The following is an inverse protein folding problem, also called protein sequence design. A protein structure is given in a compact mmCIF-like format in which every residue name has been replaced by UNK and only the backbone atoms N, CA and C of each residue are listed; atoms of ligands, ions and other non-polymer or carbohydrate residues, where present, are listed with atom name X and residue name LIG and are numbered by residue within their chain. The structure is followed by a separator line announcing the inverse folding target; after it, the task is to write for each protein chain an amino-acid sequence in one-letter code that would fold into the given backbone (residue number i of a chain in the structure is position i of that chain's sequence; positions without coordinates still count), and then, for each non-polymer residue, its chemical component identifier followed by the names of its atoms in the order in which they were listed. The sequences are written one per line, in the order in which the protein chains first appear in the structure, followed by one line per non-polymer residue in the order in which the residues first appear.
data_IF_026597098056
#
_entry.id   IF_026597098056
#
_cell.length_a   1.000
_cell.length_b   1.000
_cell.length_c   1.000
_cell.angle_alpha   90.00
_cell.angle_beta   90.00
_cell.angle_gamma   90.00
#
_symmetry.space_group_name_H-M   'P 1'
#
loop_
_entity.id
_entity.type
_entity.pdbx_description
1 polymer ?
#
# COMPACT_ATOMS: atom_id res chain seq x y z
N UNK A 1 7.98 -19.84 -31.04
CA UNK A 1 6.53 -19.86 -30.96
C UNK A 1 5.22 -20.29 -32.25
N UNK A 2 4.98 -20.03 -32.98
CA UNK A 2 4.79 -20.66 -34.15
C UNK A 2 4.64 -22.57 -33.99
N UNK A 3 5.67 -22.68 -33.97
CA UNK A 3 5.61 -24.43 -33.73
C UNK A 3 4.61 -24.84 -32.50
N UNK A 4 4.98 -24.20 -30.92
CA UNK A 4 4.19 -24.32 -29.98
C UNK A 4 2.48 -24.05 -30.01
N UNK A 5 2.21 -23.06 -31.09
CA UNK A 5 0.70 -22.52 -30.84
C UNK A 5 0.16 -23.67 -32.45
N UNK A 6 0.41 -23.66 -32.81
CA UNK A 6 0.55 -24.77 -34.29
C UNK A 6 0.33 -26.03 -34.46
N UNK A 7 1.31 -26.65 -33.45
CA UNK A 7 1.73 -28.54 -33.45
C UNK A 7 0.21 -28.49 -33.36
N UNK A 8 0.14 -29.63 -34.37
CA UNK A 8 -1.07 -31.26 -34.40
C UNK A 8 -0.95 -31.78 -33.35
N UNK A 9 -1.46 -32.19 -32.60
CA UNK A 9 -1.36 -32.78 -31.37
C UNK A 9 -0.76 -34.38 -31.66
N UNK A 10 -0.98 -35.11 -32.68
CA UNK A 10 -0.07 -36.18 -33.15
C UNK A 10 1.36 -35.97 -33.41
N UNK A 11 1.77 -34.79 -33.52
CA UNK A 11 3.31 -34.34 -33.76
C UNK A 11 3.53 -34.14 -32.19
N UNK A 12 2.38 -33.27 -31.74
CA UNK A 12 3.15 -33.27 -30.15
C UNK A 12 3.42 -34.28 -29.48
N UNK A 13 2.55 -35.13 -29.52
CA UNK A 13 2.49 -37.05 -28.76
C UNK A 13 3.66 -37.09 -29.42
N UNK A 14 4.15 -37.20 -30.33
CA UNK A 14 5.50 -38.13 -31.57
C UNK A 14 6.54 -37.21 -30.52
N UNK A 15 6.63 -35.81 -30.23
CA UNK A 15 7.55 -35.47 -29.79
C UNK A 15 7.86 -35.34 -28.16
N UNK A 16 6.82 -36.03 -27.47
CA UNK A 16 6.80 -36.06 -25.58
C UNK A 16 6.78 -37.15 -25.62
N UNK A 17 7.30 -38.30 -26.58
CA UNK A 17 6.88 -39.66 -26.40
C UNK A 17 8.14 -40.27 -25.08
N UNK A 18 9.36 -39.38 -24.99
CA UNK A 18 10.05 -40.08 -24.52
C UNK A 18 10.07 -39.06 -23.13
N UNK A 19 9.17 -37.98 -22.78
CA UNK A 19 9.19 -37.30 -22.03
C UNK A 19 8.20 -37.83 -20.57
N UNK A 20 8.25 -37.44 -19.21
CA UNK A 20 6.97 -37.19 -18.59
C UNK A 20 5.91 -36.76 -18.79
N UNK A 21 6.14 -35.57 -19.55
CA UNK A 21 5.04 -35.34 -20.12
C UNK A 21 4.25 -36.13 -21.22
N UNK A 22 4.27 -36.95 -21.69
CA UNK A 22 3.61 -37.89 -22.40
C UNK A 22 2.44 -38.43 -22.03
N UNK A 23 2.34 -38.49 -20.49
CA UNK A 23 1.16 -38.62 -20.56
C UNK A 23 -0.17 -37.86 -20.24
N UNK A 24 0.25 -36.14 -20.57
CA UNK A 24 -0.38 -35.23 -20.60
C UNK A 24 -1.38 -35.47 -21.55
N UNK A 25 -0.22 -35.87 -22.73
CA UNK A 25 -0.85 -35.46 -23.85
C UNK A 25 -1.70 -37.01 -24.84
N UNK A 26 -1.54 -37.80 -24.31
CA UNK A 26 -2.65 -38.99 -24.80
C UNK A 26 -3.38 -39.62 -25.32
N UNK A 27 -4.13 -40.17 -26.23
CA UNK A 27 -5.06 -40.68 -27.26
C UNK A 27 -6.32 -40.64 -26.48
N UNK A 28 -6.43 -41.04 -25.25
CA UNK A 28 -7.28 -41.20 -24.14
C UNK A 28 -7.66 -39.87 -23.31
N UNK A 29 -7.06 -38.77 -23.34
CA UNK A 29 -6.57 -37.83 -22.68
C UNK A 29 -7.11 -36.13 -23.73
N UNK A 30 -7.11 -36.55 -24.60
CA UNK A 30 -7.15 -35.39 -25.20
C UNK A 30 -7.63 -34.02 -25.44
N UNK A 31 -8.67 -33.84 -24.16
CA UNK A 31 -9.59 -33.19 -23.93
C UNK A 31 -8.65 -32.15 -22.91
N UNK A 32 -7.47 -33.23 -21.60
CA UNK A 32 -6.61 -32.52 -21.05
C UNK A 32 -5.39 -31.51 -22.06
N UNK A 33 -5.17 -32.26 -22.63
CA UNK A 33 -4.10 -31.67 -23.65
C UNK A 33 -4.70 -30.47 -24.41
N UNK A 34 -5.66 -30.44 -24.84
CA UNK A 34 -6.15 -29.21 -25.32
C UNK A 34 -6.06 -28.04 -24.18
N UNK A 35 -6.75 -28.31 -23.04
CA UNK A 35 -6.95 -27.48 -21.90
C UNK A 35 -5.57 -26.96 -21.26
N UNK A 36 -4.37 -27.79 -21.29
CA UNK A 36 -2.99 -27.36 -21.32
C UNK A 36 -2.26 -26.68 -22.45
N UNK A 37 -2.83 -26.77 -23.57
CA UNK A 37 -2.06 -26.27 -24.69
C UNK A 37 -2.73 -24.51 -24.46
N UNK A 38 -4.29 -24.58 -23.98
CA UNK A 38 -4.99 -23.34 -23.91
C UNK A 38 -4.51 -22.54 -22.82
N UNK A 39 -4.37 -22.88 -21.75
CA UNK A 39 -3.35 -22.16 -20.71
C UNK A 39 -2.00 -21.95 -21.09
N UNK A 40 -1.20 -22.68 -21.60
CA UNK A 40 0.49 -22.39 -22.62
C UNK A 40 0.11 -21.35 -23.34
N UNK A 41 -0.96 -21.34 -24.78
CA UNK A 41 -1.00 -20.10 -25.09
C UNK A 41 -0.96 -18.70 -24.39
N UNK A 42 -1.34 -18.26 -23.29
CA UNK A 42 -1.42 -16.94 -22.52
C UNK A 42 -0.35 -16.82 -22.50
N UNK A 43 0.50 -18.10 -21.95
CA UNK A 43 1.88 -17.38 -21.54
C UNK A 43 2.97 -16.97 -22.74
N UNK A 44 2.40 -18.39 -23.70
CA UNK A 44 3.30 -18.29 -24.83
C UNK A 44 3.47 -17.40 -25.86
N UNK A 45 2.03 -16.15 -26.05
CA UNK A 45 1.86 -15.10 -26.54
C UNK A 45 3.32 -13.98 -26.30
N UNK A 46 4.35 -14.13 -24.73
CA UNK A 46 4.91 -12.95 -24.15
C UNK A 46 6.34 -13.05 -25.65
N UNK A 47 6.43 -14.50 -26.05
CA UNK A 47 7.37 -15.05 -26.70
C UNK A 47 7.94 -14.55 -28.35
N UNK A 48 6.41 -13.80 -28.53
CA UNK A 48 6.31 -13.27 -30.00
C UNK A 48 7.01 -12.09 -29.95
N UNK A 49 7.19 -10.91 -29.00
CA UNK A 49 7.83 -9.90 -28.38
C UNK A 49 9.54 -10.62 -28.52
N UNK A 50 9.72 -11.94 -28.39
CA UNK A 50 11.17 -11.91 -28.13
C UNK A 50 11.85 -12.44 -29.64
N UNK A 51 11.09 -11.87 -30.48
CA UNK A 51 11.05 -12.03 -32.24
C UNK A 51 12.78 -11.45 -32.20
N UNK A 52 13.83 -11.76 -33.43
CA UNK A 52 14.78 -11.39 -33.87
C UNK A 52 15.73 -11.15 -32.71
N UNK A 53 15.72 -12.21 -31.22
CA UNK A 53 16.61 -12.03 -30.45
C UNK A 53 17.80 -12.83 -31.13
N UNK A 54 17.59 -13.99 -32.03
CA UNK A 54 18.65 -15.23 -32.51
C UNK A 54 19.46 -14.61 -32.98
N UNK A 55 19.71 -13.63 -34.30
CA UNK A 55 20.40 -12.81 -34.45
C UNK A 55 21.07 -11.70 -33.43
N UNK A 56 20.84 -11.21 -32.35
CA UNK A 56 21.64 -10.92 -31.75
C UNK A 56 22.93 -11.31 -31.23
N UNK A 57 23.65 -12.11 -31.50
CA UNK A 57 25.23 -12.46 -31.22
C UNK A 57 24.88 -14.17 -30.31
N UNK A 58 25.99 -14.18 -29.00
CA UNK A 58 26.70 -15.08 -28.29
C UNK A 58 25.21 -15.03 -27.32
N UNK A 59 24.56 -16.38 -27.29
CA UNK A 59 23.54 -17.01 -26.42
C UNK A 59 23.55 -16.14 -24.72
N UNK A 60 22.78 -15.57 -24.44
CA UNK A 60 22.53 -14.83 -22.76
C UNK A 60 21.86 -15.84 -21.58
N UNK A 61 22.51 -16.24 -20.86
CA UNK A 61 21.54 -16.58 -19.46
C UNK A 61 21.25 -15.70 -18.67
N UNK A 62 20.61 -15.32 -17.90
CA UNK A 62 20.95 -14.73 -16.73
C UNK A 62 21.67 -15.37 -15.49
N UNK A 63 21.05 -17.16 -15.19
CA UNK A 63 22.27 -18.08 -14.62
C UNK A 63 23.62 -17.78 -14.53
N UNK A 64 23.97 -18.04 -16.48
CA UNK A 64 25.90 -18.22 -16.26
C UNK A 64 25.89 -16.46 -16.17
N UNK A 65 25.16 -15.41 -16.37
CA UNK A 65 25.59 -14.08 -15.93
C UNK A 65 25.86 -14.17 -14.72
N UNK A 66 24.64 -14.38 -13.54
CA UNK A 66 25.39 -14.39 -12.16
C UNK A 66 26.21 -14.94 -11.52
N UNK A 67 26.48 -16.61 -12.02
CA UNK A 67 27.52 -17.10 -11.70
C UNK A 67 28.98 -16.53 -12.12
N UNK A 68 28.98 -16.23 -13.61
CA UNK A 68 30.06 -14.98 -13.69
C UNK A 68 30.52 -13.93 -13.01
N UNK A 69 29.43 -13.65 -11.63
CA UNK A 69 29.89 -12.29 -11.08
C UNK A 69 30.65 -12.74 -10.46
N UNK A 70 32.01 -11.58 -10.64
CA UNK A 70 33.22 -12.14 -10.14
C UNK A 70 33.01 -10.87 -8.53
N UNK A 71 33.49 -11.54 -7.40
CA UNK A 71 33.47 -10.92 -6.47
C UNK A 71 34.28 -9.45 -5.61
N UNK A 72 35.33 -9.97 -6.30
CA UNK A 72 36.59 -9.03 -6.62
C UNK A 72 36.69 -7.82 -7.80
N UNK A 73 35.77 -7.84 -8.46
CA UNK A 73 35.73 -6.90 -9.62
C UNK A 73 34.66 -6.09 -9.82
N UNK A 74 34.49 -5.17 -10.78
CA UNK A 74 33.47 -4.42 -10.74
C UNK A 74 32.40 -5.27 -11.81
N UNK A 75 31.32 -5.52 -11.35
CA UNK A 75 30.37 -6.37 -12.23
C UNK A 75 29.34 -5.15 -12.91
N UNK A 76 28.62 -6.04 -14.03
CA UNK A 76 28.06 -5.26 -14.54
C UNK A 76 26.41 -5.02 -13.98
N UNK A 77 25.50 -4.21 -14.58
CA UNK A 77 24.20 -4.06 -14.37
C UNK A 77 23.37 -5.26 -14.87
N UNK A 78 22.05 -5.79 -14.92
CA UNK A 78 21.02 -6.31 -15.63
C UNK A 78 20.24 -5.28 -15.48
N UNK A 79 19.89 -4.83 -16.85
CA UNK A 79 18.80 -3.87 -16.98
C UNK A 79 17.31 -4.34 -17.09
N UNK A 80 15.80 -4.99 -16.66
CA UNK A 80 15.04 -5.64 -16.98
C UNK A 80 14.22 -4.90 -17.63
N UNK A 81 13.77 -4.43 -18.82
CA UNK A 81 13.14 -3.00 -19.14
C UNK A 81 11.22 -3.59 -20.31
N UNK A 82 11.00 -2.90 -19.98
CA UNK A 82 9.46 -2.91 -20.35
C UNK A 82 8.82 -2.02 -21.10
N UNK A 83 8.70 -1.35 -22.51
CA UNK A 83 7.39 -0.35 -22.63
C UNK A 83 6.32 -0.62 -21.62
N UNK A 84 5.42 0.70 -21.37
CA UNK A 84 4.22 0.78 -20.76
C UNK A 84 3.32 -0.74 -22.13
N UNK A 85 3.08 0.19 -23.27
CA UNK A 85 2.65 -0.61 -24.00
C UNK A 85 2.13 -1.82 -24.46
N UNK A 86 3.25 -2.64 -23.94
CA UNK A 86 4.09 -4.63 -24.21
C UNK A 86 3.88 -4.69 -22.76
N UNK A 87 3.95 -4.00 -21.74
CA UNK A 87 4.40 -4.47 -20.06
C UNK A 87 3.45 -5.33 -19.98
N UNK A 88 1.94 -5.31 -20.44
CA UNK A 88 0.91 -6.30 -19.90
C UNK A 88 1.01 -7.84 -20.45
N UNK A 89 1.58 -7.53 -22.06
CA UNK A 89 1.82 -8.96 -22.71
C UNK A 89 3.61 -9.00 -22.05
N UNK A 90 4.18 -8.71 -21.67
CA UNK A 90 5.66 -9.27 -21.31
C UNK A 90 5.63 -9.70 -19.78
N UNK A 91 4.74 -9.64 -19.18
CA UNK A 91 4.53 -9.69 -17.77
C UNK A 91 4.91 -10.99 -17.06
N UNK A 92 4.84 -12.34 -18.40
CA UNK A 92 5.53 -13.67 -18.05
C UNK A 92 6.61 -13.84 -17.56
N UNK A 93 7.33 -13.06 -19.06
CA UNK A 93 8.68 -12.85 -19.43
C UNK A 93 10.04 -12.55 -18.61
N UNK A 94 9.44 -11.32 -18.14
CA UNK A 94 9.82 -10.49 -16.76
C UNK A 94 9.98 -11.67 -15.83
N UNK A 95 8.40 -12.03 -15.23
CA UNK A 95 8.78 -12.92 -14.09
C UNK A 95 8.93 -13.72 -13.68
N UNK A 96 9.16 -14.58 -15.08
CA UNK A 96 10.37 -15.88 -15.24
C UNK A 96 11.76 -15.29 -15.32
N UNK A 97 12.39 -14.21 -16.14
CA UNK A 97 13.69 -13.96 -15.67
C UNK A 97 14.36 -13.61 -14.29
N UNK A 98 13.17 -12.82 -13.93
CA UNK A 98 13.02 -12.13 -11.81
C UNK A 98 13.25 -13.62 -11.13
N UNK A 99 12.43 -14.40 -11.50
CA UNK A 99 12.49 -15.96 -10.86
C UNK A 99 14.11 -16.63 -10.75
N UNK A 100 14.37 -16.76 -12.42
CA UNK A 100 15.61 -17.43 -12.57
C UNK A 100 17.04 -16.46 -11.98
N UNK A 101 16.54 -15.12 -11.86
CA UNK A 101 17.89 -14.29 -11.14
C UNK A 101 18.11 -14.67 -9.52
N UNK A 102 16.75 -14.57 -8.67
CA UNK A 102 16.34 -15.17 -7.45
C UNK A 102 16.99 -16.74 -7.23
N UNK A 103 16.50 -17.51 -7.99
CA UNK A 103 16.83 -18.90 -7.80
C UNK A 103 18.58 -19.35 -8.11
N UNK A 104 19.13 -18.52 -9.16
CA UNK A 104 20.55 -18.05 -9.70
C UNK A 104 21.41 -17.76 -8.58
N UNK A 105 20.91 -16.45 -7.95
CA UNK A 105 20.93 -16.25 -6.35
C UNK A 105 21.70 -16.91 -5.44
N UNK A 106 20.77 -18.38 -5.06
CA UNK A 106 20.21 -19.15 -4.39
C UNK A 106 21.83 -20.27 -4.99
N UNK A 107 22.12 -20.59 -5.91
CA UNK A 107 22.55 -21.64 -6.79
C UNK A 107 24.07 -21.20 -6.54
N UNK A 108 24.54 -19.79 -6.18
CA UNK A 108 25.82 -19.18 -5.90
C UNK A 108 26.37 -20.05 -4.54
N UNK A 109 25.61 -20.27 -3.76
CA UNK A 109 26.41 -20.83 -2.10
C UNK A 109 26.26 -19.30 -1.52
N UNK A 110 25.96 -19.93 0.15
CA UNK A 110 26.41 -18.96 0.81
C UNK A 110 27.59 -17.96 0.57
N UNK A 111 27.25 -16.57 0.71
CA UNK A 111 28.55 -15.92 0.97
C UNK A 111 27.83 -14.33 1.19
N UNK A 112 28.49 -14.01 3.17
CA UNK A 112 27.71 -12.73 3.57
C UNK A 112 28.56 -11.64 3.06
N UNK A 113 29.44 -11.56 2.15
CA UNK A 113 30.46 -10.62 1.76
C UNK A 113 29.36 -10.02 0.25
N UNK A 114 29.15 -11.16 -0.71
CA UNK A 114 28.80 -10.78 -1.23
C UNK A 114 27.56 -10.02 -1.60
N UNK A 115 26.96 -8.73 -2.54
CA UNK A 115 25.90 -8.02 -2.88
C UNK A 115 25.15 -8.36 -4.23
N UNK A 116 24.25 -9.06 -4.18
CA UNK A 116 23.36 -8.71 -5.51
C UNK A 116 21.78 -7.90 -4.81
N UNK A 117 22.39 -6.64 -6.05
CA UNK A 117 21.08 -5.89 -5.40
C UNK A 117 19.73 -6.01 -6.56
N UNK A 118 18.81 -6.30 -6.31
CA UNK A 118 16.92 -6.30 -6.68
C UNK A 118 16.50 -5.39 -6.69
N UNK A 119 16.51 -4.81 -7.19
CA UNK A 119 15.57 -2.71 -7.36
C UNK A 119 14.57 -3.51 -8.14
N UNK A 120 12.92 -3.42 -7.74
CA UNK A 120 11.71 -4.01 -8.07
C UNK A 120 11.14 -2.94 -7.95
N UNK A 121 10.77 -1.49 -8.71
CA UNK A 121 9.99 -0.51 -8.56
C UNK A 121 8.21 -0.58 -8.47
N UNK A 122 7.85 -2.08 -9.21
CA UNK A 122 6.36 -1.86 -9.40
C UNK A 122 6.31 -3.86 -9.18
N UNK A 123 6.69 -4.02 -7.92
CA UNK A 123 6.49 -6.13 -7.93
C UNK A 123 5.15 -6.00 -8.30
N UNK A 124 4.09 -5.40 -8.07
CA UNK A 124 2.45 -5.69 -7.91
C UNK A 124 1.80 -6.12 -10.03
N UNK A 125 2.86 -5.27 -10.66
CA UNK A 125 2.49 -5.10 -12.35
C UNK A 125 3.04 -7.02 -12.68
N UNK A 126 3.75 -7.42 -11.72
CA UNK A 126 4.12 -8.99 -12.30
C UNK A 126 3.38 -9.80 -11.95
N UNK A 127 3.56 -11.04 -12.14
CA UNK A 127 3.12 -12.15 -11.52
C UNK A 127 3.32 -12.57 -10.23
N UNK A 128 2.39 -13.35 -9.97
CA UNK A 128 2.93 -14.09 -8.01
C UNK A 128 3.85 -14.43 -8.64
N UNK A 129 4.91 -14.35 -7.80
CA UNK A 129 6.32 -14.95 -7.83
C UNK A 129 6.63 -16.04 -6.73
N UNK A 130 6.58 -17.36 -7.16
CA UNK A 130 6.05 -18.23 -5.90
C UNK A 130 7.11 -18.18 -4.79
N UNK A 131 8.54 -17.88 -5.62
CA UNK A 131 9.57 -18.24 -4.56
C UNK A 131 9.70 -17.23 -3.77
N UNK A 132 9.18 -16.01 -4.40
CA UNK A 132 9.68 -14.88 -3.90
C UNK A 132 9.41 -14.82 -2.31
N UNK A 133 8.22 -15.57 -1.64
CA UNK A 133 7.95 -15.14 -0.23
C UNK A 133 8.77 -16.33 0.56
N UNK A 134 9.07 -17.36 -0.17
CA UNK A 134 10.47 -18.40 0.38
C UNK A 134 11.86 -18.12 0.51
N UNK A 135 11.71 -17.29 -0.19
CA UNK A 135 13.76 -17.18 -0.94
C UNK A 135 14.06 -15.80 -0.09
N UNK A 136 13.58 -15.05 -0.03
CA UNK A 136 13.66 -13.68 0.43
C UNK A 136 14.45 -13.69 2.01
N UNK A 137 13.54 -14.26 2.79
CA UNK A 137 13.75 -14.39 4.37
C UNK A 137 15.66 -15.61 4.10
N UNK A 138 15.79 -15.92 3.47
CA UNK A 138 16.65 -17.19 3.00
C UNK A 138 18.32 -16.59 2.07
N UNK A 139 17.25 -15.47 1.77
CA UNK A 139 18.53 -14.53 0.35
C UNK A 139 20.34 -13.98 1.07
N UNK A 140 19.32 -13.77 2.13
CA UNK A 140 20.64 -12.88 3.08
C UNK A 140 21.68 -13.27 3.09
N UNK A 141 21.66 -14.81 3.97
CA UNK A 141 22.85 -15.62 4.04
C UNK A 141 23.65 -15.82 2.48
N UNK A 142 22.93 -15.52 1.42
CA UNK A 142 23.60 -15.73 -0.06
C UNK A 142 24.13 -14.78 -0.38
N UNK A 143 23.69 -13.37 -0.06
CA UNK A 143 24.32 -11.89 -0.11
C UNK A 143 22.92 -11.36 -0.82
N UNK A 144 21.81 -11.67 -1.06
CA UNK A 144 20.95 -11.02 -1.71
C UNK A 144 20.14 -9.35 -1.35
N UNK A 145 20.75 -8.89 -1.72
CA UNK A 145 19.54 -7.65 -1.15
C UNK A 145 19.23 -7.14 -2.21
N UNK A 146 16.75 -6.55 -1.08
CA UNK A 146 16.08 -6.33 -1.65
C UNK A 146 15.68 -5.20 -1.94
N UNK A 147 14.51 -4.45 -2.64
CA UNK A 147 14.40 -3.06 -2.53
C UNK A 147 13.20 -3.11 -3.55
N UNK A 148 11.94 -2.89 -2.66
CA UNK A 148 11.01 -2.94 -3.60
C UNK A 148 9.91 -1.90 -3.47
N UNK A 149 9.58 -0.98 -4.69
CA UNK A 149 8.41 0.19 -5.07
C UNK A 149 7.25 -1.01 -4.69
N UNK A 150 6.25 0.03 -3.81
CA UNK A 150 4.72 -0.53 -3.33
C UNK A 150 3.91 0.68 -3.78
N UNK A 151 2.94 0.72 -3.74
CA UNK A 151 2.02 1.75 -4.03
C UNK A 151 1.40 1.41 -2.83
N UNK A 152 0.71 0.31 -2.61
CA UNK A 152 -0.46 0.13 -1.71
C UNK A 152 -0.33 -1.38 -1.10
N UNK A 153 -0.39 -1.39 0.06
CA UNK A 153 -0.57 -2.84 0.59
C UNK A 153 -1.80 -3.70 -0.16
N UNK A 154 -2.64 -3.31 -0.55
CA UNK A 154 -3.77 -4.39 -1.17
C UNK A 154 -3.24 -4.53 -2.10
N UNK A 155 -2.55 -4.02 -3.18
CA UNK A 155 -1.96 -4.92 -4.51
C UNK A 155 -1.01 -6.11 -3.89
N UNK A 156 -0.63 -5.44 -2.87
CA UNK A 156 0.41 -7.12 -2.74
C UNK A 156 -0.66 -8.47 -2.25
N UNK A 157 -1.56 -7.87 -1.37
CA UNK A 157 -2.34 -8.64 -1.21
C UNK A 157 -3.42 -9.66 -2.05
N UNK A 158 -3.79 -8.66 -3.00
CA UNK A 158 -4.52 -9.46 -4.47
C UNK A 158 -3.96 -9.98 -5.01
N UNK A 159 -2.45 -10.17 -5.31
CA UNK A 159 -1.47 -11.21 -6.05
C UNK A 159 -0.97 -12.37 -4.82
N UNK A 160 -0.12 -11.74 -3.94
CA UNK A 160 0.02 -12.81 -2.71
C UNK A 160 -1.08 -13.32 -1.98
N UNK A 161 -2.08 -13.20 -1.66
CA UNK A 161 -2.57 -13.17 -0.40
C UNK A 161 -1.89 -12.32 1.18
N UNK A 162 -3.28 -12.20 1.72
CA UNK A 162 -3.07 -11.47 2.89
C UNK A 162 -1.79 -11.41 3.66
N UNK A 163 -1.69 -13.54 3.95
CA UNK A 163 -0.82 -13.70 4.33
C UNK A 163 0.57 -13.59 4.26
N UNK A 164 0.82 -14.23 2.68
CA UNK A 164 2.05 -14.15 1.88
C UNK A 164 2.52 -12.63 1.71
N UNK A 165 1.43 -11.67 1.26
CA UNK A 165 1.83 -10.36 1.77
C UNK A 165 2.08 -9.66 3.11
N UNK A 166 1.48 -10.05 3.66
CA UNK A 166 2.07 -10.04 5.16
C UNK A 166 4.06 -10.37 5.79
N UNK A 167 3.70 -11.26 5.47
CA UNK A 167 5.08 -12.44 5.38
C UNK A 167 6.10 -11.65 4.80
N UNK A 168 5.86 -11.25 3.24
CA UNK A 168 6.68 -10.77 2.33
C UNK A 168 7.33 -9.05 3.12
N UNK A 169 6.11 -8.54 3.72
CA UNK A 169 6.68 -7.02 4.03
C UNK A 169 7.61 -7.24 5.66
N UNK A 170 7.08 -7.63 6.52
CA UNK A 170 7.73 -8.49 7.56
C UNK A 170 9.44 -8.39 7.87
N UNK A 171 9.41 -9.39 6.47
CA UNK A 171 10.89 -9.44 6.25
C UNK A 171 11.93 -8.05 5.98
N UNK A 172 11.02 -6.75 5.06
CA UNK A 172 11.65 -5.45 4.65
C UNK A 172 11.50 -4.56 6.05
N UNK A 173 13.04 -4.87 6.66
CA UNK A 173 13.01 -3.96 8.16
C UNK A 173 13.85 -2.47 7.79
N UNK A 174 14.03 -2.12 6.41
CA UNK A 174 14.51 -0.72 6.12
C UNK A 174 13.22 -0.42 5.34
N UNK A 175 12.12 0.97 5.75
CA UNK A 175 10.97 0.96 5.14
C UNK A 175 11.24 2.54 5.29
N UNK A 176 10.63 3.19 3.94
CA UNK A 176 10.41 4.10 3.16
C UNK A 176 9.24 5.09 3.07
N UNK A 177 8.69 5.29 3.99
CA UNK A 177 7.12 5.30 3.88
C UNK A 177 6.88 6.76 2.81
N UNK A 178 6.07 7.14 1.86
CA UNK A 178 5.67 8.39 1.26
C UNK A 178 4.37 8.61 1.44
N UNK A 179 4.50 10.01 0.99
CA UNK A 179 2.83 10.25 0.97
C UNK A 179 1.89 9.21 0.53
N UNK A 180 0.86 9.15 1.08
CA UNK A 180 -0.35 8.52 0.87
C UNK A 180 -1.80 8.89 0.87
N UNK A 181 -2.85 9.11 0.10
CA UNK A 181 -3.96 9.83 -0.16
C UNK A 181 -4.95 8.99 1.21
N UNK A 182 -4.89 7.89 1.31
CA UNK A 182 -5.67 6.82 1.54
C UNK A 182 -6.03 6.60 3.01
N UNK A 183 -6.85 6.84 4.01
CA UNK A 183 -6.45 6.76 5.44
C UNK A 183 -6.25 5.69 6.03
N UNK A 184 -6.97 3.77 4.80
CA UNK A 184 -6.47 3.27 5.74
C UNK A 184 -4.95 2.82 5.13
N UNK A 185 -4.30 3.25 4.42
CA UNK A 185 -3.01 2.99 4.05
C UNK A 185 -2.43 4.09 5.42
N UNK A 186 -2.59 5.47 5.30
CA UNK A 186 -2.26 6.22 6.33
C UNK A 186 -2.20 5.74 7.50
N UNK A 187 -2.88 5.02 7.83
CA UNK A 187 -3.28 4.59 9.60
C UNK A 187 -2.48 3.33 9.73
N UNK A 188 -2.36 2.46 8.73
CA UNK A 188 -1.46 1.64 8.98
C UNK A 188 0.23 2.24 9.02
N UNK A 189 0.39 2.67 8.31
CA UNK A 189 1.93 3.58 8.06
C UNK A 189 2.02 4.27 9.41
N UNK A 190 1.26 4.81 10.11
CA UNK A 190 1.41 5.50 11.42
C UNK A 190 1.77 4.51 12.44
N UNK A 191 0.98 3.69 12.40
CA UNK A 191 1.00 2.34 13.18
C UNK A 191 2.64 1.50 13.46
N UNK A 192 2.85 1.61 11.64
CA UNK A 192 4.24 0.85 11.18
C UNK A 192 5.39 2.09 11.71
N UNK A 193 5.28 2.92 11.57
CA UNK A 193 6.29 4.25 12.33
C UNK A 193 6.52 4.04 14.00
N UNK A 194 5.41 3.50 14.47
CA UNK A 194 5.27 3.49 16.26
C UNK A 194 4.57 4.72 17.15
N UNK A 195 4.32 4.25 18.33
CA UNK A 195 3.52 5.28 19.37
C UNK A 195 4.97 5.57 20.08
N UNK A 196 4.43 6.39 20.58
CA UNK A 196 5.23 6.80 21.95
C UNK A 196 4.63 7.26 23.57
N UNK A 197 5.05 6.32 24.55
CA UNK A 197 3.87 7.39 26.02
C UNK A 197 4.69 8.76 26.29
N UNK A 198 3.36 9.22 25.99
CA UNK A 198 4.00 11.34 27.03
C UNK A 198 3.32 11.32 28.06
N UNK A 199 3.37 11.91 28.98
CA UNK A 199 3.33 12.03 30.51
C UNK A 199 2.49 13.82 30.11
N UNK A 200 1.45 13.86 30.17
CA UNK A 200 0.88 15.06 30.06
C UNK A 200 0.39 15.59 31.29
N UNK A 201 1.25 17.24 31.40
CA UNK A 201 0.64 17.62 32.71
C UNK A 201 -0.90 18.29 32.64
N UNK A 202 -1.95 17.41 33.60
CA UNK A 202 -3.48 17.70 33.60
C UNK A 202 -3.67 18.55 34.44
N UNK A 203 -3.81 20.32 34.27
CA UNK A 203 -3.96 21.05 35.36
C UNK A 203 -5.84 21.26 35.21
N UNK A 204 -6.68 20.96 35.96
CA UNK A 204 -8.12 21.08 36.79
C UNK A 204 -8.43 22.17 36.99
N UNK A 205 -9.01 23.19 37.02
CA UNK A 205 -9.32 24.05 37.72
C UNK A 205 -11.04 23.78 38.32
N UNK A 206 -10.64 24.09 39.43
CA UNK A 206 -12.35 23.98 40.00
C UNK A 206 -12.38 25.41 40.34
N UNK A 207 -13.32 25.91 39.65
CA UNK A 207 -14.10 27.12 39.98
C UNK A 207 -15.16 27.40 41.30
N UNK A 208 -15.34 27.36 42.52
CA UNK A 208 -16.19 27.44 43.60
C UNK A 208 -17.15 28.82 43.23
N UNK A 209 -18.03 28.86 43.91
CA UNK A 209 -19.12 30.19 44.01
C UNK A 209 -18.23 30.93 44.66
N UNK A 210 -17.15 31.14 45.94
CA UNK A 210 -16.78 31.81 46.27
C UNK A 210 -15.18 31.72 46.04
N UNK A 211 -14.30 33.15 45.84
CA UNK A 211 -13.37 33.43 45.18
C UNK A 211 -12.28 33.20 46.39
N UNK A 212 -12.77 32.50 47.47
CA UNK A 212 -11.23 32.73 48.17
C UNK A 212 -10.48 30.67 48.39
N UNK A 213 -11.68 30.39 47.35
CA UNK A 213 -11.47 28.87 47.48
C UNK A 213 -11.28 27.87 45.86
N UNK A 214 -10.86 29.00 45.06
CA UNK A 214 -10.09 28.69 44.02
C UNK A 214 -8.87 26.93 43.89
N UNK A 215 -9.56 25.74 43.72
CA UNK A 215 -8.35 24.82 43.63
C UNK A 215 -8.31 24.64 42.62
N UNK A 216 -6.54 24.81 41.95
CA UNK A 216 -5.72 24.09 41.53
C UNK A 216 -5.44 22.17 41.30
N UNK A 217 -5.94 21.87 40.45
CA UNK A 217 -5.54 19.98 40.85
C UNK A 217 -4.51 19.51 39.55
N UNK A 218 -3.27 19.17 39.93
CA UNK A 218 -2.39 19.03 38.98
C UNK A 218 -2.30 17.94 39.07
N UNK A 219 -2.48 16.78 37.80
CA UNK A 219 -2.27 15.94 37.62
C UNK A 219 -1.11 15.59 36.72
N UNK A 220 -0.71 14.20 36.31
CA UNK A 220 0.17 13.91 35.25
C UNK A 220 -0.70 12.60 35.01
N UNK A 221 -1.29 12.79 33.49
CA UNK A 221 -1.54 11.38 32.97
C UNK A 221 -0.49 11.23 31.63
N UNK A 222 -0.25 9.70 31.59
CA UNK A 222 0.19 8.81 30.99
C UNK A 222 -0.96 8.73 29.66
N UNK A 223 -0.65 9.16 28.25
CA UNK A 223 -1.15 8.96 27.18
C UNK A 223 0.13 8.31 26.23
N UNK A 224 -0.77 7.42 25.27
CA UNK A 224 0.09 7.16 24.22
C UNK A 224 -0.23 7.63 22.93
N UNK A 225 0.62 8.48 22.40
CA UNK A 225 0.25 8.96 21.43
C UNK A 225 1.14 8.43 19.36
N UNK A 226 0.64 8.43 18.57
CA UNK A 226 1.40 7.66 17.93
C UNK A 226 2.68 9.37 17.15
N UNK A 227 3.65 8.20 17.09
CA UNK A 227 4.50 9.55 16.57
C UNK A 227 4.70 10.30 15.38
N UNK A 228 3.70 10.10 14.03
CA UNK A 228 3.09 10.91 13.22
C UNK A 228 1.97 10.50 13.28
N UNK A 229 1.17 11.79 13.08
CA UNK A 229 -0.46 11.17 12.92
C UNK A 229 -0.28 10.92 11.06
N UNK A 230 -1.95 9.94 10.91
CA UNK A 230 -2.18 9.76 9.83
C UNK A 230 -2.21 10.81 8.70
N UNK A 231 -3.30 12.28 8.95
CA UNK A 231 -3.09 13.56 8.58
C UNK A 231 -1.83 14.10 7.90
N UNK A 232 0.03 14.03 8.96
CA UNK A 232 0.66 14.55 8.57
C UNK A 232 1.08 13.12 7.27
N UNK A 233 0.82 12.11 7.27
CA UNK A 233 1.39 11.37 6.36
C UNK A 233 0.45 11.70 4.83
N UNK A 234 -0.71 11.57 5.32
CA UNK A 234 -1.28 12.14 3.81
C UNK A 234 -1.18 13.59 3.33
N UNK A 235 -0.78 14.57 4.21
CA UNK A 235 -0.01 16.06 4.15
C UNK A 235 1.51 16.21 3.96
N UNK A 236 2.27 14.84 3.57
CA UNK A 236 3.83 14.98 3.26
C UNK A 236 3.76 15.61 2.31
N UNK A 237 4.43 16.47 2.03
CA UNK A 237 5.02 16.99 0.42
C UNK A 237 5.57 16.33 0.02
N UNK A 238 5.92 16.19 -1.40
CA UNK A 238 6.73 15.36 -2.74
C UNK A 238 8.27 15.53 -2.45
N UNK A 239 8.81 14.29 -2.82
CA UNK A 239 10.28 13.94 -2.46
C UNK A 239 10.13 14.38 -0.48
N UNK A 240 9.72 13.83 0.01
CA UNK A 240 9.47 13.66 1.56
C UNK A 240 9.07 12.38 2.21
N UNK A 241 9.73 11.65 2.80
CA UNK A 241 8.97 10.17 3.55
C UNK A 241 9.97 10.35 4.63
N UNK A 242 8.94 9.34 5.53
CA UNK A 242 9.51 8.93 7.08
C UNK A 242 10.62 7.75 6.85
N UNK A 243 11.30 7.46 7.10
CA UNK A 243 12.49 5.99 7.41
C UNK A 243 12.48 5.82 8.46
N UNK A 244 12.58 4.58 8.99
CA UNK A 244 12.98 3.20 9.67
C UNK A 244 13.66 2.50 9.44
N UNK A 245 14.89 2.18 10.01
CA UNK A 245 15.85 1.79 9.98
C UNK A 245 15.83 0.33 10.92
N UNK A 246 16.41 -0.54 11.17
CA UNK A 246 16.31 -2.02 11.24
C UNK A 246 17.66 -1.61 12.43
N UNK A 247 16.85 -1.85 14.15
CA UNK A 247 17.12 -1.70 15.27
C UNK A 247 16.68 -0.42 16.03
N UNK A 248 17.38 0.00 17.39
CA UNK A 248 16.74 0.86 18.24
C UNK A 248 17.03 2.70 17.44
N UNK A 249 17.41 2.55 16.58
CA UNK A 249 17.12 3.88 15.89
C UNK A 249 15.37 4.29 15.76
N UNK A 250 15.55 5.90 15.89
CA UNK A 250 14.31 6.71 15.71
C UNK A 250 14.43 6.58 14.01
N UNK A 251 12.64 6.97 14.15
CA UNK A 251 12.11 7.17 12.69
C UNK A 251 11.86 8.86 12.64
N UNK A 252 12.53 9.10 10.82
CA UNK A 252 13.04 10.27 11.06
C UNK A 252 12.59 10.46 9.61
N UNK A 253 12.10 11.84 9.72
CA UNK A 253 11.31 12.31 8.37
C UNK A 253 12.47 13.25 7.59
N UNK A 254 12.91 12.55 6.36
CA UNK A 254 13.82 12.68 5.13
C UNK A 254 13.31 13.21 4.18
N UNK A 255 13.72 14.90 4.14
CA UNK A 255 13.38 15.61 2.72
C UNK A 255 14.66 14.86 1.57
N UNK A 256 14.18 14.60 0.90
CA UNK A 256 14.81 13.83 -0.64
C UNK A 256 15.55 15.31 -1.92
N UNK A 257 16.51 15.40 -2.31
CA UNK A 257 16.78 15.89 -3.36
C UNK A 257 17.05 15.38 -4.38
N UNK A 258 15.75 15.50 -5.58
CA UNK A 258 16.24 15.31 -6.78
C UNK A 258 17.44 15.53 -7.53
N UNK A 259 17.88 14.66 -7.72
CA UNK A 259 19.22 14.58 -8.70
C UNK A 259 19.06 14.05 -10.00
N UNK A 260 19.51 15.25 -11.38
CA UNK A 260 19.27 14.96 -12.46
C UNK A 260 20.65 14.22 -12.54
N UNK A 261 20.49 13.59 -13.88
CA UNK A 261 21.11 12.38 -14.44
C UNK A 261 21.48 12.59 -15.83
N UNK A 262 23.05 12.35 -16.07
CA UNK A 262 22.96 12.76 -17.43
C UNK A 262 22.86 11.24 -17.87
N UNK A 263 22.23 11.25 -18.94
CA UNK A 263 21.31 10.71 -20.35
C UNK A 263 22.38 9.82 -20.99
N UNK A 264 22.54 8.87 -20.35
CA UNK A 264 24.22 7.53 -20.99
C UNK A 264 23.48 6.50 -22.01
N UNK A 265 22.44 6.38 -22.33
CA UNK A 265 21.87 5.41 -23.34
C UNK A 265 20.44 5.55 -23.57
N UNK A 266 20.19 5.56 -24.74
CA UNK A 266 18.76 5.51 -25.20
C UNK A 266 17.66 4.92 -24.47
N UNK A 267 16.70 5.21 -23.93
CA UNK A 267 15.53 4.37 -22.91
C UNK A 267 14.92 3.39 -23.99
N UNK A 268 14.95 3.26 -24.98
CA UNK A 268 14.61 2.28 -25.77
C UNK A 268 15.07 2.13 -26.82
N UNK A 269 15.05 0.69 -27.66
CA UNK A 269 15.93 0.77 -29.22
C UNK A 269 14.87 -0.11 -29.79
N UNK A 270 13.99 0.16 -30.46
CA UNK A 270 13.14 -0.43 -30.95
C UNK A 270 13.74 -1.44 -32.28
N UNK A 271 13.72 -3.14 -32.16
CA UNK A 271 14.07 -3.95 -32.34
C UNK A 271 13.23 -4.24 -34.08
N UNK A 272 13.36 -4.66 -34.86
CA UNK A 272 12.80 -4.64 -36.45
C UNK A 272 12.67 -5.95 -36.53
N UNK A 273 10.76 -5.96 -35.90
CA UNK A 273 9.97 -7.11 -36.05
C UNK A 273 9.28 -7.75 -37.33
N UNK A 274 9.32 -8.44 -37.97
CA UNK A 274 8.74 -8.96 -39.04
C UNK A 274 7.20 -8.85 -39.69
N UNK A 275 6.85 -7.92 -39.65
CA UNK A 275 5.09 -7.37 -40.08
C UNK A 275 4.53 -9.07 -40.11
N UNK A 276 5.28 -9.89 -41.48
CA UNK A 276 4.35 -11.69 -42.20
C UNK A 276 4.29 -12.34 -41.14
N UNK A 277 5.53 -12.29 -39.95
CA UNK A 277 5.15 -13.36 -39.11
C UNK A 277 4.47 -12.88 -38.13
N UNK A 278 4.75 -11.44 -38.16
CA UNK A 278 3.10 -11.35 -36.93
C UNK A 278 2.21 -10.94 -37.21
N UNK A 279 1.84 -11.34 -38.53
CA UNK A 279 0.71 -11.05 -39.05
C UNK A 279 0.11 -12.67 -39.06
N UNK A 280 0.63 -13.93 -39.34
CA UNK A 280 0.46 -14.94 -39.38
C UNK A 280 0.53 -15.36 -37.90
N UNK A 281 0.82 -14.70 -36.92
CA UNK A 281 1.11 -15.44 -35.30
C UNK A 281 -0.33 -14.95 -34.70
N UNK A 282 -0.71 -13.54 -35.44
CA UNK A 282 -1.89 -12.73 -35.24
C UNK A 282 -3.43 -13.75 -35.06
N UNK A 283 -3.29 -14.40 -36.68
CA UNK A 283 -4.42 -14.62 -37.21
C UNK A 283 -4.18 -16.32 -36.53
N UNK A 284 -3.38 -16.80 -36.14
CA UNK A 284 -3.23 -18.69 -35.56
C UNK A 284 -3.86 -18.07 -34.13
N UNK A 285 -3.62 -17.30 -33.32
CA UNK A 285 -4.22 -16.49 -32.33
C UNK A 285 -5.60 -16.51 -32.07
N UNK A 286 -5.83 -15.35 -32.77
CA UNK A 286 -7.25 -15.19 -33.13
C UNK A 286 -8.39 -16.77 -33.58
N UNK A 287 -7.43 -17.50 -34.08
CA UNK A 287 -7.94 -18.73 -34.58
C UNK A 287 -8.51 -19.56 -33.25
N UNK A 288 -7.62 -19.74 -32.36
CA UNK A 288 -7.40 -20.46 -31.32
C UNK A 288 -8.24 -19.63 -30.12
N UNK A 289 -8.37 -18.64 -30.11
CA UNK A 289 -9.44 -17.60 -28.96
C UNK A 289 -10.88 -18.22 -29.45
N UNK A 290 -11.46 -18.22 -30.72
CA UNK A 290 -12.39 -18.81 -31.51
C UNK A 290 -12.45 -20.29 -31.10
N UNK A 291 -11.59 -21.23 -30.93
CA UNK A 291 -11.85 -22.43 -30.79
C UNK A 291 -12.15 -22.89 -29.70
N UNK A 292 -11.29 -21.75 -27.87
CA UNK A 292 -11.44 -21.98 -26.76
C UNK A 292 -12.75 -21.47 -26.57
N UNK A 293 -12.96 -20.34 -27.18
CA UNK A 293 -14.41 -19.66 -26.72
C UNK A 293 -15.85 -20.58 -27.30
N UNK A 294 -15.43 -21.54 -28.41
CA UNK A 294 -16.61 -22.11 -28.68
C UNK A 294 -16.83 -23.38 -27.89
N UNK A 295 -15.44 -23.79 -27.01
CA UNK A 295 -15.38 -24.95 -26.23
C UNK A 295 -15.84 -24.38 -24.80
N UNK A 296 -15.52 -23.06 -24.77
CA UNK A 296 -16.60 -22.48 -23.01
C UNK A 296 -17.97 -22.58 -23.07
N UNK A 297 -18.25 -22.34 -24.24
CA UNK A 297 -20.24 -22.26 -24.31
C UNK A 297 -20.44 -23.65 -24.40
N UNK A 298 -19.59 -24.54 -24.55
CA UNK A 298 -20.45 -26.28 -24.12
C UNK A 298 -20.44 -26.14 -22.48
N UNK A 299 -19.77 -25.31 -21.87
CA UNK A 299 -20.08 -25.91 -20.50
C UNK A 299 -20.75 -24.78 -19.87
N UNK A 300 -21.54 -23.82 -20.58
CA UNK A 300 -22.43 -22.73 -20.52
C UNK A 300 -23.60 -23.15 -19.81
N UNK A 301 -24.40 -23.50 -18.73
CA UNK A 301 -25.80 -23.77 -18.68
C UNK A 301 -26.54 -23.42 -19.41
N UNK A 302 -27.17 -24.28 -20.26
CA UNK A 302 -28.53 -23.44 -21.06
C UNK A 302 -29.45 -22.20 -20.45
N UNK A 303 -29.00 -20.99 -20.12
CA UNK A 303 -29.97 -20.39 -19.22
C UNK A 303 -30.85 -19.86 -20.75
N UNK A 304 -32.09 -20.32 -20.84
CA UNK A 304 -32.81 -20.15 -21.93
C UNK A 304 -33.26 -18.53 -22.28
N UNK A 305 -32.66 -18.53 -23.75
CA UNK A 305 -33.01 -17.21 -23.92
C UNK A 305 -34.44 -16.47 -23.85
N UNK A 306 -34.77 -15.76 -22.73
CA UNK A 306 -36.01 -14.68 -22.94
C UNK A 306 -36.01 -14.28 -23.99
N UNK A 307 -36.77 -14.45 -25.26
CA UNK A 307 -37.16 -14.01 -26.22
C UNK A 307 -37.49 -12.26 -25.56
N UNK A 308 -36.63 -11.09 -26.43
CA UNK A 308 -37.49 -9.90 -26.33
C UNK A 308 -38.45 -9.97 -26.93
N UNK A 309 -39.85 -9.61 -26.14
CA UNK A 309 -40.91 -8.88 -26.74
C UNK A 309 -40.96 -7.34 -27.29
N UNK A 310 -40.96 -7.00 -28.38
CA UNK A 310 -40.94 -5.70 -28.96
C UNK A 310 -42.31 -5.26 -28.37
N UNK A 311 -41.83 -3.55 -27.83
CA UNK A 311 -43.12 -2.87 -27.64
C UNK A 311 -41.76 -1.31 -27.44
N UNK A 312 -41.72 -0.45 -28.38
CA UNK A 312 -41.40 0.70 -28.53
C UNK A 312 -42.14 1.57 -26.99
N UNK A 313 -41.01 2.60 -26.24
CA UNK A 313 -41.90 3.75 -26.06
C UNK A 313 -40.76 4.59 -24.39
N UNK A 314 -40.37 5.41 -25.26
CA UNK A 314 -40.27 6.92 -24.19
C UNK A 314 -39.50 6.97 -22.86
N UNK A 315 -38.41 7.76 -22.82
CA UNK A 315 -37.47 8.10 -21.71
C UNK A 315 -38.47 8.81 -20.60
N UNK A 316 -38.09 8.35 -19.25
CA UNK A 316 -38.06 9.17 -18.51
C UNK A 316 -37.10 8.78 -17.01
N UNK A 317 -36.15 9.53 -16.59
CA UNK A 317 -35.73 10.03 -15.48
C UNK A 317 -36.44 9.02 -14.16
N UNK A 318 -35.87 7.98 -13.59
CA UNK A 318 -35.73 8.19 -11.83
C UNK A 318 -35.21 9.01 -10.73
N UNK A 319 -36.24 9.83 -10.31
CA UNK A 319 -36.24 10.77 -8.96
C UNK A 319 -36.42 9.71 -7.97
N UNK A 320 -35.68 9.88 -6.95
CA UNK A 320 -35.72 9.30 -5.54
C UNK A 320 -36.50 9.18 -4.99
N UNK A 321 -37.06 8.22 -4.10
CA UNK A 321 -38.03 8.18 -3.26
C UNK A 321 -36.83 8.08 -1.83
N UNK A 322 -37.55 9.06 -1.17
CA UNK A 322 -37.76 9.38 0.69
C UNK A 322 -38.18 8.28 1.32
N UNK A 323 -37.69 8.09 2.15
CA UNK A 323 -38.36 6.90 3.23
C UNK A 323 -39.50 7.77 4.16
N UNK A 324 -40.35 6.98 4.42
CA UNK A 324 -41.36 7.19 5.25
C UNK A 324 -41.55 5.89 6.76
N UNK A 325 -41.60 6.32 7.83
CA UNK A 325 -41.82 5.41 9.05
C UNK A 325 -43.13 5.35 8.95
N UNK A 326 -42.90 3.58 9.41
CA UNK A 326 -44.53 3.37 10.25
C UNK A 326 -43.98 2.01 11.35
N UNK A 327 -43.68 2.13 12.61
CA UNK A 327 -43.82 1.56 13.78
C UNK A 327 -45.03 0.01 14.10
N UNK A 328 -44.33 -1.18 14.12
CA UNK A 328 -44.86 -1.54 15.79
C UNK A 328 -44.46 -3.19 15.68
N UNK A 329 -43.85 -3.33 16.70
CA UNK A 329 -44.49 -4.44 17.78
C UNK A 329 -44.92 -5.86 17.23
N UNK A 330 -44.51 -7.31 17.82
CA UNK A 330 -43.75 -7.51 18.79
C UNK A 330 -44.55 -8.69 19.20
N UNK A 331 -43.31 -9.94 19.23
CA UNK A 331 -43.66 -11.66 20.00
C UNK A 331 -41.90 -12.10 20.28
N UNK A 332 -41.56 -11.97 21.40
CA UNK A 332 -41.72 -12.73 22.84
C UNK A 332 -41.18 -13.92 23.00
N UNK A 333 -40.59 -14.14 24.29
CA UNK A 333 -40.28 -15.74 25.20
C UNK A 333 -39.28 -15.77 24.60
N UNK A 334 -38.16 -16.72 25.64
CA UNK A 334 -38.11 -16.23 27.18
C UNK A 334 -36.88 -17.43 27.61
N UNK A 335 -36.63 -16.79 29.16
CA UNK A 335 -35.61 -17.71 29.93
C UNK A 335 -34.06 -17.24 29.93
N UNK A 336 -33.65 -16.80 31.08
CA UNK A 336 -33.89 -16.82 32.24
C UNK A 336 -32.68 -16.20 33.15
N UNK A 337 -33.17 -15.71 34.45
CA UNK A 337 -32.60 -14.52 35.16
C UNK A 337 -31.60 -15.67 36.45
N UNK A 338 -30.59 -14.92 36.48
CA UNK A 338 -30.05 -14.77 38.17
C UNK A 338 -29.79 -13.56 38.48
N UNK A 339 -29.95 -13.00 39.79
CA UNK A 339 -30.24 -12.05 40.15
C UNK A 339 -29.26 -11.75 41.91
N UNK A 340 -29.08 -10.12 42.30
CA UNK A 340 -29.11 -9.61 43.30
C UNK A 340 -27.56 -9.61 43.68
N UNK A 341 -27.24 -8.22 44.32
CA UNK A 341 -27.45 -6.70 44.33
C UNK A 341 -26.03 -5.81 45.21
N UNK A 342 -26.06 -4.69 45.15
CA UNK A 342 -25.52 -3.47 45.78
C UNK A 342 -26.18 -2.20 45.00
N UNK A 343 -26.37 -1.48 45.19
CA UNK A 343 -26.73 -0.56 46.11
C UNK A 343 -26.27 0.66 46.32
N UNK A 344 -26.62 2.23 45.59
CA UNK A 344 -26.19 3.40 45.23
C UNK A 344 -27.23 4.14 44.84
N UNK A 345 -27.75 5.23 45.59
CA UNK A 345 -28.49 6.16 45.92
C UNK A 345 -28.50 7.32 44.74
N UNK A 346 -29.09 7.08 44.01
CA UNK A 346 -29.93 8.40 42.72
C UNK A 346 -29.60 9.58 43.57
N UNK A 347 -28.41 10.59 42.66
CA UNK A 347 -28.51 12.43 42.58
C UNK A 347 -28.94 12.43 41.20
N UNK A 348 -30.04 12.98 41.22
CA UNK A 348 -30.75 13.71 39.57
C UNK A 348 -29.62 14.76 39.16
N UNK A 349 -28.84 14.48 38.46
CA UNK A 349 -28.37 15.40 37.44
C UNK A 349 -29.31 16.47 37.07
N UNK A 350 -29.70 17.82 37.58
CA UNK A 350 -30.30 19.11 37.37
C UNK A 350 -29.26 19.04 35.66
N UNK A 351 -29.94 19.27 34.52
CA UNK A 351 -29.24 20.59 33.36
C UNK A 351 -29.15 21.75 33.47
N UNK A 352 -28.35 22.25 33.83
CA UNK A 352 -28.65 23.54 33.71
C UNK A 352 -28.68 24.41 32.07
N UNK A 353 -29.32 25.40 31.79
CA UNK A 353 -29.67 25.55 29.95
C UNK A 353 -28.50 26.85 29.81
N UNK A 354 -27.34 26.39 29.74
CA UNK A 354 -26.42 27.29 28.98
C UNK A 354 -26.46 27.36 27.59
N UNK A 355 -27.64 28.72 26.70
CA UNK A 355 -27.82 29.83 26.08
C UNK A 355 -27.20 30.64 26.40
N UNK A 356 -26.12 31.19 26.77
CA UNK A 356 -25.97 32.42 26.94
C UNK A 356 -24.92 33.10 25.36
N UNK A 357 -25.74 33.34 24.59
CA UNK A 357 -25.21 33.92 23.70
C UNK A 357 -24.11 35.03 23.60
N UNK A 358 -23.01 34.79 23.23
CA UNK A 358 -21.88 34.96 23.03
C UNK A 358 -21.75 35.95 22.74
N UNK A 359 -21.41 37.83 22.92
CA UNK A 359 -22.01 38.92 22.63
C UNK A 359 -20.89 38.95 20.97
N UNK A 360 -21.81 39.10 20.19
CA UNK A 360 -21.33 39.03 18.41
C UNK A 360 -20.11 40.70 18.21
N UNK A 361 -19.22 40.04 17.50
CA UNK A 361 -18.25 41.07 17.34
C UNK A 361 -18.59 42.26 16.61
N UNK A 362 -17.99 43.48 17.07
CA UNK A 362 -18.59 44.73 16.70
C UNK A 362 -18.05 44.80 14.81
N UNK A 363 -19.27 45.19 14.35
CA UNK A 363 -19.08 45.08 13.16
C UNK A 363 -19.57 43.62 12.06
N UNK A 364 -20.24 42.91 13.08
CA UNK A 364 -20.70 41.52 12.69
C UNK A 364 -22.40 41.81 12.73
N UNK A 365 -23.10 41.50 11.66
CA UNK A 365 -25.07 41.18 11.89
C UNK A 365 -25.27 40.20 12.63
N UNK A 366 -26.21 39.94 13.30
CA UNK A 366 -26.97 38.53 13.47
C UNK A 366 -26.83 37.14 12.76
N UNK A 367 -26.78 37.71 11.14
CA UNK A 367 -26.20 36.46 10.09
C UNK A 367 -24.94 35.68 10.17
N UNK A 368 -24.23 36.59 10.58
CA UNK A 368 -22.65 36.37 10.48
C UNK A 368 -21.76 37.23 9.81
N UNK A 369 -22.36 37.92 8.80
CA UNK A 369 -21.55 38.80 7.77
C UNK A 369 -21.55 39.89 8.23
N UNK A 370 -19.83 40.47 7.83
CA UNK A 370 -19.30 42.02 8.53
C UNK A 370 -19.51 42.56 7.42
N UNK A 371 -20.75 43.38 8.25
CA UNK A 371 -21.05 44.39 7.64
C UNK A 371 -20.51 46.28 7.91
N UNK A 372 -19.45 45.99 9.13
CA UNK A 372 -18.59 46.71 9.30
C UNK A 372 -17.34 46.38 9.54
N UNK A 373 -16.37 46.62 8.47
CA UNK A 373 -15.16 45.91 8.62
C UNK A 373 -13.93 46.95 9.21
N UNK A 374 -14.13 48.04 9.75
CA UNK A 374 -13.11 48.93 10.19
C UNK A 374 -13.25 48.42 11.80
N UNK A 375 -14.58 48.70 12.15
CA UNK A 375 -15.40 48.10 13.49
C UNK A 375 -14.30 46.70 13.90
N UNK A 376 -14.35 45.71 12.73
CA UNK A 376 -14.51 44.62 13.37
C UNK A 376 -12.66 43.90 13.40
N UNK A 377 -11.85 44.92 12.07
CA UNK A 377 -10.51 45.28 12.38
C UNK A 377 -9.86 45.69 13.77
N UNK A 378 -10.58 46.80 14.23
CA UNK A 378 -10.31 46.83 15.35
C UNK A 378 -10.27 46.03 16.90
N UNK A 379 -11.33 45.71 16.97
CA UNK A 379 -11.42 45.05 17.63
C UNK A 379 -10.38 43.53 17.06
N UNK A 380 -10.60 43.26 16.47
CA UNK A 380 -9.01 42.30 16.20
C UNK A 380 -7.87 42.52 16.96
N UNK A 381 -7.43 43.43 15.92
CA UNK A 381 -6.29 44.23 16.97
C UNK A 381 -6.21 44.75 18.67
N UNK A 382 -7.35 44.81 19.02
CA UNK A 382 -7.38 44.64 20.42
C UNK A 382 -7.67 43.23 21.03
N UNK A 383 -8.24 42.26 20.55
CA UNK A 383 -7.93 41.04 20.96
C UNK A 383 -6.39 40.49 20.82
N UNK A 384 -5.73 40.80 19.49
CA UNK A 384 -4.29 40.31 19.75
C UNK A 384 -3.67 41.10 20.22
N UNK A 385 -3.35 42.56 20.56
CA UNK A 385 -3.01 43.35 21.70
C UNK A 385 -3.28 42.28 23.09
N UNK A 386 -4.15 42.38 23.59
CA UNK A 386 -4.38 41.59 25.24
C UNK A 386 -3.97 40.12 25.10
N UNK A 387 -3.87 39.69 24.08
CA UNK A 387 -3.27 38.44 24.02
C UNK A 387 -1.80 38.57 24.29
N UNK A 388 -1.40 39.31 22.94
CA UNK A 388 0.23 39.22 23.23
C UNK A 388 1.15 40.05 25.20
N UNK A 389 0.16 40.87 25.17
CA UNK A 389 0.12 41.58 26.67
C UNK A 389 -0.28 40.18 28.38
N UNK A 390 -0.86 39.13 27.69
CA UNK A 390 -1.44 37.76 28.08
C UNK A 390 0.18 36.68 28.12
N UNK A 391 0.32 36.48 27.18
CA UNK A 391 1.91 35.87 26.46
C UNK A 391 2.91 36.81 27.35
N UNK A 392 3.36 37.73 27.15
CA UNK A 392 4.04 38.38 27.73
C UNK A 392 4.42 38.25 29.47
N UNK A 393 3.57 38.40 29.73
CA UNK A 393 2.90 38.55 31.64
C UNK A 393 2.84 36.91 31.82
N UNK A 394 2.66 36.12 30.97
CA UNK A 394 2.69 34.37 31.11
C UNK A 394 4.77 34.02 30.92
N UNK A 395 5.24 34.42 30.35
CA UNK A 395 6.70 34.59 30.03
C UNK A 395 7.45 35.41 31.07
N UNK A 396 7.00 36.45 31.75
CA UNK A 396 7.79 36.98 32.93
C UNK A 396 7.47 36.58 34.39
N UNK A 397 6.53 35.78 34.26
CA UNK A 397 6.39 34.59 35.43
C UNK A 397 7.06 33.74 35.85
N UNK A 398 7.20 33.10 34.13
CA UNK A 398 8.10 32.02 33.85
C UNK A 398 9.74 31.91 34.17
N UNK A 399 10.12 33.22 34.06
CA UNK A 399 11.42 33.96 34.18
C UNK A 399 11.41 33.84 35.57
N UNK A 400 10.88 34.74 36.67
CA UNK A 400 10.55 34.85 37.77
C UNK A 400 10.83 33.83 38.60
N UNK A 401 9.87 32.31 38.00
CA UNK A 401 10.37 31.15 38.84
C UNK A 401 11.69 30.44 38.45
N UNK A 402 12.64 30.93 37.70
CA UNK A 402 13.64 30.12 37.56
C UNK A 402 14.59 31.22 38.15
N UNK A 403 14.49 32.30 38.83
CA UNK A 403 15.30 33.04 39.81
C UNK A 403 15.57 32.89 41.03
N UNK A 404 14.79 31.83 41.62
CA UNK A 404 14.50 32.19 43.35
C UNK A 404 14.67 31.00 44.18
N UNK A 405 15.59 29.39 43.68
CA UNK A 405 16.02 28.61 44.05
C UNK A 405 17.58 28.13 43.78
N UNK A 406 19.04 29.17 44.27
CA UNK A 406 20.18 28.49 44.09
C UNK A 406 20.32 28.92 45.44
N UNK A 407 20.74 27.66 46.09
CA UNK A 407 21.36 27.20 46.97
C UNK A 407 21.37 26.32 47.70
N UNK A 408 22.44 25.34 47.93
CA UNK A 408 22.52 23.88 48.97
C UNK A 408 21.07 23.11 48.64
N UNK A 409 21.52 21.81 47.63
CA UNK A 409 21.56 20.26 48.12
C UNK A 409 21.56 19.57 46.82
N UNK A 410 22.94 18.02 47.12
CA UNK A 410 23.58 17.49 46.32
C UNK A 410 22.80 16.43 45.62
N UNK A 411 23.06 15.98 44.35
CA UNK A 411 22.19 15.14 43.34
C UNK A 411 22.64 13.53 43.58
N UNK A 412 21.69 12.68 44.20
CA UNK A 412 22.32 11.43 44.32
C UNK A 412 22.49 10.31 43.25
N UNK A 413 23.70 10.02 42.50
CA UNK A 413 23.59 9.27 41.31
C UNK A 413 24.49 8.86 41.06
N UNK A 414 25.94 9.54 41.16
CA UNK A 414 27.10 8.85 40.54
C UNK A 414 27.59 7.83 42.26
N UNK A 415 26.79 6.54 42.07
CA UNK A 415 27.76 5.32 42.04
C UNK A 415 27.12 3.87 41.97
N UNK A 416 28.32 3.03 40.64
CA UNK A 416 27.97 1.57 40.23
C UNK A 416 27.17 1.48 39.39
#
# INVERSE_FOLDING_TARGET
VDTLLSIKIEKLRTYLRDSPAANLVEEKIEKTAISIRAVLTNYVKAVRYLQGIERNGEPFTIRDWMRGVREDQKNGWLFISSNADTHSSLKPVISMWLSIAIRGLLAMGENRNRRVWFFCDELPTLHKLPDLVEIVPEARKFGGCYVFGIQSSTQMEDIYGEKAAATLLDVMNTRAFFRSPSYKIADYVAHEIGEKEILKASEQYSYGADPVRDGVSTGKEMERVTLVSYSDIQSLPDLTCYVTLPGPYPAVKLALKYQERPKVAPEFIPREMNPEAEARLSAVLAAREAEVRQMSSLFEPDTEAVAPTAAEAQAEQPQQPQPTVVSDKKSAAAGTAVNTPAGGVGQELKMKPEDEEQPLPPGINASGEVVDMAAYERWRQEQEVNTQQQMQRREEVNINVHRGHGKDEPEPGDDF
#
